data_IF_230088184456
#
_entry.id   IF_230088184456
#
_cell.length_a   1.000
_cell.length_b   1.000
_cell.length_c   1.000
_cell.angle_alpha   90.00
_cell.angle_beta   90.00
_cell.angle_gamma   90.00
#
_symmetry.space_group_name_H-M   'P 1'
#
loop_
_entity.id
_entity.type
_entity.pdbx_description
1 polymer ?
#
# COMPACT_ATOMS: atom_id res chain seq x y z
N UNK A 1 7.30 -19.24 -10.87
CA UNK A 1 6.38 -19.81 -10.67
C UNK A 1 4.76 -19.51 -10.48
N UNK A 2 4.60 -19.63 -9.48
CA UNK A 2 2.79 -19.06 -9.36
C UNK A 2 2.76 -18.21 -10.39
N UNK A 3 2.99 -17.10 -10.71
CA UNK A 3 2.46 -16.26 -12.10
C UNK A 3 2.70 -17.37 -13.50
N UNK A 4 3.52 -17.77 -14.08
CA UNK A 4 3.73 -18.92 -14.62
C UNK A 4 2.84 -20.19 -14.86
N UNK A 5 2.10 -20.47 -13.54
CA UNK A 5 1.37 -21.38 -13.30
C UNK A 5 -0.19 -20.89 -13.75
N UNK A 6 -0.38 -19.18 -13.66
CA UNK A 6 -1.79 -18.72 -13.43
C UNK A 6 -1.90 -18.24 -15.07
N UNK A 7 -0.42 -17.74 -15.69
CA UNK A 7 -0.95 -17.57 -17.18
C UNK A 7 -1.54 -19.29 -18.03
N UNK A 8 -0.47 -20.07 -17.55
CA UNK A 8 -1.26 -21.45 -18.33
C UNK A 8 -2.19 -21.67 -17.91
N UNK A 9 -3.17 -21.45 -16.95
CA UNK A 9 -4.39 -22.26 -16.54
C UNK A 9 -5.02 -21.27 -17.00
N UNK A 10 -4.63 -19.79 -17.52
CA UNK A 10 -6.08 -19.01 -17.34
C UNK A 10 -5.13 -18.10 -19.25
N UNK A 11 -5.26 -18.89 -20.46
CA UNK A 11 -4.66 -18.51 -21.15
C UNK A 11 -5.00 -17.43 -22.03
N UNK A 12 -6.53 -17.13 -21.85
CA UNK A 12 -7.74 -16.55 -22.56
C UNK A 12 -7.43 -14.64 -21.53
N UNK A 13 -6.61 -14.79 -20.54
CA UNK A 13 -6.28 -13.58 -20.13
C UNK A 13 -4.60 -12.91 -20.73
N UNK A 14 -4.85 -11.10 -20.16
CA UNK A 14 -3.34 -10.90 -21.31
C UNK A 14 -2.44 -11.54 -20.39
N UNK A 15 -1.62 -11.88 -20.59
CA UNK A 15 -0.38 -12.69 -20.23
C UNK A 15 0.23 -11.91 -19.35
N UNK A 16 1.09 -12.37 -18.19
CA UNK A 16 2.17 -11.53 -17.16
C UNK A 16 3.62 -11.77 -17.94
N UNK A 17 3.60 -12.89 -18.17
CA UNK A 17 5.33 -14.02 -18.74
C UNK A 17 4.97 -13.81 -19.81
N UNK A 18 4.79 -13.10 -21.00
CA UNK A 18 4.72 -13.60 -22.65
C UNK A 18 6.21 -13.81 -23.29
N UNK A 19 7.18 -13.50 -22.55
CA UNK A 19 8.75 -13.88 -23.08
C UNK A 19 10.01 -14.32 -21.99
N UNK A 20 11.07 -14.84 -22.53
CA UNK A 20 11.79 -15.39 -21.34
C UNK A 20 12.95 -13.95 -20.74
N UNK A 21 12.82 -12.90 -21.39
CA UNK A 21 13.19 -11.56 -21.35
C UNK A 21 12.56 -11.23 -19.99
N UNK A 22 11.35 -11.28 -19.81
CA UNK A 22 10.60 -11.13 -18.05
C UNK A 22 11.16 -11.64 -17.32
N UNK A 23 11.65 -13.24 -17.37
CA UNK A 23 12.49 -13.71 -16.32
C UNK A 23 13.89 -13.06 -16.30
N UNK A 24 14.09 -12.21 -17.23
CA UNK A 24 15.63 -11.61 -16.88
C UNK A 24 15.33 -10.25 -16.10
N UNK A 25 14.00 -9.39 -16.48
CA UNK A 25 13.35 -8.25 -15.66
C UNK A 25 13.37 -8.79 -14.10
N UNK A 26 12.46 -9.90 -13.87
CA UNK A 26 12.01 -10.49 -12.70
C UNK A 26 13.47 -10.61 -12.10
N UNK A 27 14.68 -11.43 -12.85
CA UNK A 27 15.74 -11.65 -11.71
C UNK A 27 17.06 -10.77 -11.46
N UNK A 28 16.61 -9.27 -12.19
CA UNK A 28 17.06 -8.57 -12.27
C UNK A 28 17.47 -7.81 -10.55
N UNK A 29 16.00 -7.82 -9.96
CA UNK A 29 16.35 -7.06 -8.76
C UNK A 29 17.22 -7.48 -7.66
N UNK A 30 17.69 -8.89 -8.03
CA UNK A 30 18.89 -10.04 -7.37
C UNK A 30 20.42 -9.17 -7.15
N UNK A 31 20.41 -8.73 -8.55
CA UNK A 31 21.67 -7.81 -8.50
C UNK A 31 22.07 -6.25 -8.31
N UNK A 32 20.63 -5.96 -8.81
CA UNK A 32 20.47 -4.60 -8.68
C UNK A 32 20.16 -4.13 -7.24
N UNK A 33 19.38 -4.75 -6.53
CA UNK A 33 19.45 -3.99 -4.80
C UNK A 33 20.10 -4.31 -3.76
N UNK A 34 20.54 -3.60 -2.78
CA UNK A 34 22.23 -3.44 -1.83
C UNK A 34 22.07 -5.06 -1.90
N UNK A 35 23.59 -5.16 -1.56
CA UNK A 35 24.21 -7.28 -1.07
C UNK A 35 24.38 -6.80 0.36
N UNK A 36 24.40 -7.76 1.30
CA UNK A 36 25.02 -8.11 2.34
C UNK A 36 23.91 -7.47 3.03
N UNK A 37 22.52 -7.13 2.95
CA UNK A 37 21.48 -6.91 3.88
C UNK A 37 20.76 -7.77 4.16
N UNK A 38 20.18 -7.43 5.88
CA UNK A 38 19.74 -8.98 6.32
C UNK A 38 18.57 -8.99 6.11
N UNK A 39 17.78 -10.67 5.67
CA UNK A 39 16.70 -10.95 5.66
C UNK A 39 15.54 -10.03 6.88
N UNK A 40 14.38 -9.77 5.91
CA UNK A 40 13.56 -8.84 6.49
C UNK A 40 12.18 -8.71 5.56
N UNK A 41 11.25 -9.65 6.46
CA UNK A 41 9.63 -9.22 6.15
C UNK A 41 9.00 -7.60 6.23
N UNK A 42 9.94 -6.87 6.98
CA UNK A 42 9.47 -5.37 7.88
C UNK A 42 10.44 -4.43 6.68
N UNK A 43 11.65 -4.55 6.84
CA UNK A 43 12.09 -3.61 6.03
C UNK A 43 13.64 -4.36 5.18
N UNK A 44 13.22 -4.99 4.00
CA UNK A 44 13.71 -5.65 3.13
C UNK A 44 14.86 -4.98 2.32
N UNK A 45 15.66 -5.43 2.40
CA UNK A 45 17.39 -4.03 1.78
C UNK A 45 17.04 -3.49 2.36
N UNK A 46 16.71 -2.87 3.47
CA UNK A 46 17.14 -1.83 3.88
C UNK A 46 18.59 -1.46 5.11
N UNK A 47 18.57 -2.71 5.72
CA UNK A 47 19.73 -2.78 6.74
C UNK A 47 20.84 -3.66 6.40
N UNK A 48 21.52 -3.63 6.58
CA UNK A 48 22.39 -5.01 7.12
C UNK A 48 22.45 -4.96 8.76
N UNK A 49 23.47 -6.35 8.59
CA UNK A 49 23.88 -6.36 10.49
C UNK A 49 24.55 -5.49 10.99
N UNK A 50 25.32 -4.32 10.58
CA UNK A 50 25.69 -3.06 11.22
C UNK A 50 25.11 -2.17 11.53
N UNK A 51 23.70 -1.80 10.58
CA UNK A 51 22.84 -0.47 10.51
C UNK A 51 22.14 -0.41 9.27
N UNK A 52 21.80 0.73 8.65
CA UNK A 52 21.28 1.28 7.66
C UNK A 52 22.27 1.07 6.29
N UNK A 53 21.75 0.73 5.53
CA UNK A 53 22.36 0.63 4.00
C UNK A 53 22.66 2.51 4.32
N UNK A 54 24.03 2.17 3.27
CA UNK A 54 24.04 3.61 3.01
C UNK A 54 23.64 4.49 1.81
N UNK A 55 22.82 5.56 2.08
CA UNK A 55 22.26 6.49 0.75
C UNK A 55 23.04 6.33 -0.54
N UNK A 56 24.31 6.22 -0.92
CA UNK A 56 24.97 5.72 -2.30
C UNK A 56 24.28 4.59 -2.71
N UNK A 57 23.98 3.47 -2.46
CA UNK A 57 23.78 2.55 -2.83
C UNK A 57 22.11 2.33 -2.78
N UNK A 58 21.47 2.89 -2.35
CA UNK A 58 19.83 3.35 -2.89
C UNK A 58 20.14 3.82 -3.62
N UNK A 59 21.01 5.19 -4.18
CA UNK A 59 20.99 5.76 -5.57
C UNK A 59 21.53 5.30 -6.65
N UNK A 60 22.27 4.25 -5.89
CA UNK A 60 22.96 3.32 -7.56
C UNK A 60 21.31 2.56 -7.65
N UNK A 61 20.87 1.93 -6.71
CA UNK A 61 19.76 1.19 -7.15
C UNK A 61 18.38 1.88 -7.51
N UNK A 62 17.70 2.83 -7.49
CA UNK A 62 17.62 3.60 -8.55
C UNK A 62 17.75 4.10 -9.56
N UNK A 63 19.10 4.48 -9.49
CA UNK A 63 19.61 4.63 -10.84
C UNK A 63 19.40 3.82 -11.84
N UNK A 64 19.81 2.26 -11.19
CA UNK A 64 19.92 1.07 -12.03
C UNK A 64 18.33 0.64 -12.32
N UNK A 65 17.56 0.93 -11.41
CA UNK A 65 16.26 0.63 -12.15
C UNK A 65 16.03 1.34 -12.88
N UNK A 66 15.74 2.96 -13.39
CA UNK A 66 15.25 3.65 -13.96
C UNK A 66 16.20 3.97 -15.19
N UNK A 67 17.40 2.72 -15.50
CA UNK A 67 18.19 2.80 -16.81
C UNK A 67 17.30 1.55 -17.18
N UNK A 68 16.82 0.60 -16.38
CA UNK A 68 16.18 -0.91 -16.64
C UNK A 68 14.86 -0.89 -17.08
N UNK A 69 13.95 0.17 -16.64
CA UNK A 69 12.81 0.24 -17.08
C UNK A 69 12.71 1.44 -18.31
N UNK A 70 13.91 1.45 -18.56
CA UNK A 70 14.41 2.65 -20.10
C UNK A 70 14.65 2.05 -21.52
N UNK A 71 14.87 0.18 -20.95
CA UNK A 71 14.76 -0.64 -21.91
C UNK A 71 13.92 -0.94 -22.71
N UNK A 72 12.11 -0.91 -22.73
CA UNK A 72 11.31 -0.73 -23.24
C UNK A 72 10.63 0.12 -23.92
N UNK A 73 9.63 0.43 -24.71
CA UNK A 73 8.91 1.52 -24.92
C UNK A 73 7.74 1.48 -23.96
N UNK A 74 7.47 2.35 -23.16
CA UNK A 74 6.61 2.04 -21.97
C UNK A 74 6.96 2.48 -20.64
N UNK A 75 5.89 2.59 -20.07
CA UNK A 75 5.68 2.87 -18.31
C UNK A 75 6.63 1.48 -16.95
N UNK A 76 6.34 0.38 -18.22
CA UNK A 76 6.01 -1.11 -17.27
C UNK A 76 7.85 -1.42 -17.50
N UNK A 77 8.18 -2.57 -16.95
CA UNK A 77 9.51 -3.16 -17.18
C UNK A 77 9.35 -3.53 -18.11
N UNK A 78 8.54 -4.60 -18.97
CA UNK A 78 8.07 -5.17 -20.48
C UNK A 78 7.42 -3.93 -21.57
N UNK A 79 7.42 -2.80 -21.21
CA UNK A 79 6.66 -2.23 -22.01
C UNK A 79 5.29 -1.47 -21.89
N UNK A 80 4.66 -1.43 -22.46
CA UNK A 80 3.42 -0.37 -22.17
C UNK A 80 2.00 -1.23 -21.35
N UNK A 81 2.30 -2.27 -21.13
CA UNK A 81 1.37 -3.84 -20.14
C UNK A 81 2.17 -3.76 -18.92
N UNK A 82 1.14 -4.12 -17.88
CA UNK A 82 2.10 -5.03 -16.79
C UNK A 82 2.31 -5.91 -16.87
N UNK A 83 3.54 -6.48 -16.77
CA UNK A 83 4.37 -7.63 -16.75
C UNK A 83 4.42 -8.49 -15.07
N UNK A 84 4.78 -9.65 -15.38
CA UNK A 84 5.61 -10.52 -14.23
C UNK A 84 7.01 -10.17 -13.58
N UNK A 85 7.62 -8.94 -14.21
CA UNK A 85 8.31 -8.25 -13.59
C UNK A 85 7.63 -7.18 -12.95
N UNK A 86 6.81 -6.34 -12.78
CA UNK A 86 6.17 -5.47 -12.39
C UNK A 86 5.49 -5.89 -11.24
N UNK A 87 5.24 -7.21 -11.53
CA UNK A 87 4.75 -7.77 -10.07
C UNK A 87 5.69 -8.16 -9.06
N UNK A 88 7.35 -8.50 -9.08
CA UNK A 88 7.93 -8.95 -8.60
C UNK A 88 8.43 -7.54 -7.98
N UNK A 89 8.76 -6.13 -8.67
CA UNK A 89 9.32 -5.60 -8.27
C UNK A 89 8.34 -4.47 -7.28
N UNK A 90 7.28 -4.52 -7.46
CA UNK A 90 6.79 -3.15 -6.56
C UNK A 90 6.16 -4.00 -5.27
N UNK A 91 6.43 -5.25 -4.80
CA UNK A 91 6.64 -4.81 -2.75
C UNK A 91 7.83 -4.29 -2.56
N UNK A 92 8.78 -4.29 -3.23
CA UNK A 92 10.18 -3.62 -3.30
C UNK A 92 10.18 -1.56 -3.34
N UNK A 93 9.69 -1.36 -4.41
CA UNK A 93 9.57 -0.11 -4.63
C UNK A 93 8.59 0.50 -4.08
N UNK A 94 7.46 0.39 -4.11
CA UNK A 94 6.12 0.66 -2.95
C UNK A 94 7.20 1.11 -1.52
N UNK A 95 7.19 0.14 -0.89
CA UNK A 95 8.18 0.05 0.59
C UNK A 95 8.99 1.17 0.51
N UNK A 96 10.22 1.08 -0.63
CA UNK A 96 10.45 2.18 -0.76
C UNK A 96 10.70 3.81 -0.74
N UNK A 97 9.43 3.95 -1.81
CA UNK A 97 8.66 5.37 -1.46
C UNK A 97 7.99 5.70 -0.42
N UNK A 98 7.94 5.00 0.76
CA UNK A 98 7.44 5.24 1.84
C UNK A 98 8.35 5.27 2.84
N UNK A 99 9.59 4.65 2.90
CA UNK A 99 10.49 3.78 3.57
C UNK A 99 11.73 4.34 3.67
N UNK A 100 12.29 5.13 2.30
CA UNK A 100 13.43 5.82 2.02
C UNK A 100 13.85 6.93 2.56
N UNK A 101 12.20 7.92 2.18
CA UNK A 101 12.65 9.20 3.07
C UNK A 101 12.44 9.44 4.37
N UNK A 102 12.76 8.04 5.16
CA UNK A 102 12.28 7.98 6.55
C UNK A 102 13.69 8.21 6.80
N UNK A 103 14.36 7.54 5.88
CA UNK A 103 15.90 7.04 6.84
C UNK A 103 16.91 8.11 5.63
N UNK A 104 16.77 8.34 4.85
CA UNK A 104 17.70 9.58 3.97
C UNK A 104 16.71 10.89 3.48
N UNK A 105 16.85 12.12 4.35
CA UNK A 105 16.46 13.18 3.71
C UNK A 105 16.76 13.32 2.11
N UNK A 106 15.52 13.63 1.34
CA UNK A 106 15.25 13.99 -0.10
C UNK A 106 15.37 12.61 -0.96
N UNK A 107 15.50 11.64 -0.52
CA UNK A 107 15.72 10.38 -1.10
C UNK A 107 14.34 9.86 -1.67
N UNK A 108 13.47 10.09 -2.33
CA UNK A 108 12.61 10.13 -3.09
C UNK A 108 12.46 8.88 -4.43
N UNK A 109 12.07 8.08 -4.38
CA UNK A 109 12.14 7.64 -5.11
C UNK A 109 11.56 7.52 -6.86
N UNK A 110 10.14 8.39 -6.81
CA UNK A 110 9.73 8.96 -7.23
C UNK A 110 9.93 10.53 -7.65
N UNK A 111 11.15 10.73 -7.63
CA UNK A 111 11.75 12.17 -8.42
C UNK A 111 11.88 12.29 -9.65
N UNK A 112 11.06 12.83 -10.50
CA UNK A 112 10.91 12.89 -12.18
C UNK A 112 12.40 13.60 -12.77
N UNK A 113 13.33 14.87 -11.71
CA UNK A 113 14.09 14.99 -12.20
C UNK A 113 16.05 14.23 -12.21
N UNK A 114 15.57 13.36 -11.33
CA UNK A 114 16.23 12.05 -11.31
C UNK A 114 16.18 11.03 -11.67
N UNK A 115 15.06 10.68 -11.52
CA UNK A 115 14.61 9.09 -12.22
C UNK A 115 13.04 9.25 -13.05
N UNK A 116 13.37 9.86 -14.28
CA UNK A 116 12.06 10.28 -15.00
C UNK A 116 11.08 8.91 -15.12
N UNK A 117 11.95 7.88 -15.29
CA UNK A 117 11.55 6.26 -15.70
C UNK A 117 10.68 5.74 -14.81
N UNK A 118 11.53 5.70 -13.50
CA UNK A 118 10.98 5.58 -12.62
C UNK A 118 9.29 6.14 -11.88
N UNK A 119 9.61 7.57 -11.72
CA UNK A 119 8.69 7.59 -11.27
C UNK A 119 6.87 7.74 -12.49
N UNK A 120 7.76 7.80 -13.67
CA UNK A 120 5.96 7.23 -14.84
C UNK A 120 6.06 5.66 -14.59
N UNK A 121 6.49 4.82 -13.70
CA UNK A 121 6.63 3.11 -13.59
C UNK A 121 5.38 3.50 -12.23
N UNK A 122 5.80 4.98 -11.12
CA UNK A 122 5.21 4.46 -10.21
C UNK A 122 3.44 5.34 -10.55
N UNK A 123 4.01 6.35 -11.77
CA UNK A 123 2.44 7.12 -12.50
C UNK A 123 1.88 6.24 -12.71
N UNK A 124 2.22 4.84 -13.34
CA UNK A 124 1.46 4.05 -14.52
C UNK A 124 0.58 2.76 -13.67
N UNK A 125 1.87 2.44 -12.54
CA UNK A 125 1.08 1.54 -11.30
C UNK A 125 0.05 2.16 -10.93
N UNK A 126 -0.05 3.35 -10.12
CA UNK A 126 -1.35 3.48 -9.75
C UNK A 126 -2.60 3.81 -10.86
N UNK A 127 -2.57 3.44 -11.82
CA UNK A 127 -3.73 3.45 -13.28
C UNK A 127 -4.29 2.04 -12.87
N UNK A 128 -3.04 0.97 -12.66
CA UNK A 128 -3.54 -0.02 -12.78
C UNK A 128 -4.35 -0.87 -11.54
N UNK A 129 -5.80 -1.12 -12.06
CA UNK A 129 -7.33 -0.71 -10.98
C UNK A 129 -6.93 -2.15 -9.77
N UNK A 130 -6.46 -3.13 -10.90
CA UNK A 130 -6.23 -4.28 -9.44
C UNK A 130 -5.43 -4.31 -8.41
N UNK A 131 -4.15 -3.26 -8.79
CA UNK A 131 -2.49 -3.28 -8.31
C UNK A 131 -3.88 -1.99 -7.13
N UNK A 132 -3.79 -0.90 -7.35
CA UNK A 132 -4.91 0.23 -6.49
C UNK A 132 -5.97 0.06 -6.02
N UNK A 133 -6.68 -0.88 -5.94
CA UNK A 133 -7.87 -1.05 -5.43
C UNK A 133 -7.90 -2.62 -4.63
N UNK A 134 -6.71 -2.95 -5.02
CA UNK A 134 -6.21 -4.40 -3.58
C UNK A 134 -4.64 -4.77 -3.49
N UNK A 135 -4.15 -4.16 -3.57
CA UNK A 135 -2.52 -5.04 -3.55
C UNK A 135 -1.81 -3.72 -3.40
N UNK A 136 -1.78 -2.56 -3.83
CA UNK A 136 -1.08 -1.48 -3.19
C UNK A 136 -0.87 -1.29 -1.84
N UNK A 137 0.01 -0.85 -0.99
CA UNK A 137 0.18 -0.88 0.56
C UNK A 137 0.06 0.91 0.37
N UNK A 138 -0.32 1.38 1.79
CA UNK A 138 -0.22 2.83 1.98
C UNK A 138 1.48 3.15 2.83
N UNK A 139 1.26 4.21 2.68
CA UNK A 139 2.56 5.23 3.43
C UNK A 139 2.61 4.79 4.84
N UNK A 140 1.53 4.91 5.97
CA UNK A 140 1.28 4.50 7.30
C UNK A 140 1.91 3.21 7.82
N UNK A 141 1.55 2.63 6.63
CA UNK A 141 1.61 1.17 7.08
C UNK A 141 2.88 0.55 7.05
N UNK A 142 3.56 1.40 5.83
CA UNK A 142 4.67 1.07 5.41
C UNK A 142 6.17 1.47 6.61
N UNK A 143 5.68 2.99 6.84
CA UNK A 143 6.33 3.65 7.83
C UNK A 143 5.84 2.77 9.12
N UNK A 144 4.84 2.80 10.08
CA UNK A 144 4.84 1.43 10.97
C UNK A 144 5.51 0.03 10.96
N UNK A 145 5.70 -0.21 9.79
CA UNK A 145 6.48 -1.64 9.89
C UNK A 145 7.64 -1.22 10.12
N UNK A 146 8.11 -0.16 9.26
CA UNK A 146 9.42 0.04 9.31
C UNK A 146 9.95 0.48 10.87
N UNK A 147 9.14 1.08 11.77
CA UNK A 147 9.19 1.29 13.21
C UNK A 147 9.54 -0.10 14.16
N UNK A 148 8.50 -1.06 13.60
CA UNK A 148 8.65 -2.12 13.68
C UNK A 148 9.47 -3.58 13.57
N UNK A 149 10.51 -2.71 12.34
CA UNK A 149 11.78 -3.86 11.99
C UNK A 149 13.20 -3.55 12.77
N UNK A 150 13.42 -2.81 13.62
CA UNK A 150 14.13 -2.66 14.58
C UNK A 150 15.33 -2.72 14.25
N UNK A 151 16.67 -1.66 14.57
CA UNK A 151 17.95 -1.83 15.07
C UNK A 151 17.81 -0.77 16.35
N UNK A 152 18.57 -0.62 17.10
CA UNK A 152 18.77 -0.13 18.29
C UNK A 152 19.54 1.71 17.85
N UNK A 153 18.44 2.34 17.65
CA UNK A 153 19.10 3.90 17.39
C UNK A 153 18.12 5.07 18.38
N UNK A 154 18.87 4.92 18.87
CA UNK A 154 18.13 6.54 19.99
C UNK A 154 18.15 7.56 18.81
N UNK A 155 17.61 7.20 17.29
CA UNK A 155 17.36 7.80 15.94
C UNK A 155 15.68 7.85 15.83
N UNK A 156 15.26 8.69 16.64
CA UNK A 156 13.63 9.04 16.75
C UNK A 156 13.64 9.18 14.62
N UNK A 157 12.91 8.01 14.71
CA UNK A 157 12.21 7.88 12.84
C UNK A 157 11.60 9.17 13.09
N UNK A 158 12.44 10.07 11.86
CA UNK A 158 12.14 11.61 12.12
C UNK A 158 10.41 12.01 11.64
N UNK A 159 9.64 12.47 12.72
CA UNK A 159 8.66 12.73 11.85
C UNK A 159 8.45 14.28 10.80
N UNK A 160 9.50 14.00 10.42
CA UNK A 160 9.95 14.95 9.47
C UNK A 160 9.90 14.80 7.76
N UNK A 161 8.75 13.63 7.63
CA UNK A 161 7.92 13.98 6.41
C UNK A 161 7.12 14.11 6.70
N UNK A 162 6.52 15.03 6.37
CA UNK A 162 5.21 16.06 6.61
C UNK A 162 4.24 14.93 6.01
N UNK A 163 2.93 15.15 5.82
CA UNK A 163 1.98 14.87 5.48
C UNK A 163 1.53 15.19 4.03
N UNK A 164 2.61 14.89 3.23
CA UNK A 164 2.95 15.57 2.11
C UNK A 164 2.13 14.04 1.25
N UNK A 165 0.59 14.21 1.13
CA UNK A 165 -0.44 13.77 0.64
C UNK A 165 0.22 12.93 -0.72
N UNK A 166 -0.43 11.79 -0.33
CA UNK A 166 -0.10 10.57 -1.56
C UNK A 166 -0.22 11.63 -3.00
N UNK A 167 0.31 11.35 -4.04
CA UNK A 167 0.15 12.25 -4.82
C UNK A 167 -1.23 11.51 -6.22
N UNK A 168 -2.23 10.82 -5.42
CA UNK A 168 -2.95 10.66 -5.98
C UNK A 168 -4.39 11.46 -6.06
N UNK A 169 -4.39 12.44 -6.94
CA UNK A 169 -5.83 13.50 -6.44
C UNK A 169 -6.76 12.46 -6.74
N UNK A 170 -7.40 12.71 -5.54
CA UNK A 170 -8.91 11.84 -5.15
C UNK A 170 -9.93 11.32 -6.53
N UNK A 171 -10.14 12.06 -7.20
CA UNK A 171 -10.71 12.25 -8.57
C UNK A 171 -10.09 11.37 -9.35
N UNK A 172 -8.76 10.69 -9.58
CA UNK A 172 -8.18 9.87 -10.51
C UNK A 172 -8.61 8.57 -9.56
N UNK A 173 -8.22 8.75 -8.33
CA UNK A 173 -8.83 6.85 -7.44
C UNK A 173 -9.86 6.71 -7.68
N UNK A 174 -11.02 7.27 -7.79
CA UNK A 174 -12.69 7.19 -7.74
C UNK A 174 -13.15 6.37 -9.44
N UNK A 175 -12.36 7.10 -10.38
CA UNK A 175 -12.14 6.41 -11.62
C UNK A 175 -11.55 5.03 -11.76
N UNK A 176 -10.74 4.78 -11.06
CA UNK A 176 -10.27 3.83 -11.13
C UNK A 176 -10.78 2.19 -9.74
N UNK A 177 -11.43 3.21 -8.99
CA UNK A 177 -12.15 2.11 -8.63
C UNK A 177 -13.66 1.94 -9.35
N UNK A 178 -13.78 2.60 -9.61
CA UNK A 178 -15.29 2.25 -10.80
C UNK A 178 -14.68 1.58 -11.50
N UNK A 179 -13.49 1.68 -12.34
CA UNK A 179 -13.23 0.41 -13.29
C UNK A 179 -12.99 -1.16 -12.83
N UNK A 180 -12.46 -0.68 -11.96
CA UNK A 180 -11.95 -2.09 -10.94
C UNK A 180 -13.73 -2.94 -10.59
N UNK A 181 -14.42 -1.88 -10.16
CA UNK A 181 -15.54 -2.41 -9.25
C UNK A 181 -16.83 -2.97 -11.16
N UNK A 182 -16.40 -2.39 -12.00
CA UNK A 182 -17.83 -2.35 -13.05
C UNK A 182 -18.24 -3.89 -13.23
N UNK A 183 -16.89 -4.65 -13.51
CA UNK A 183 -16.99 -5.81 -13.97
C UNK A 183 -17.17 -7.39 -12.85
N UNK A 184 -17.20 -7.07 -11.33
CA UNK A 184 -17.04 -7.65 -10.55
C UNK A 184 -17.93 -7.64 -9.34
N UNK A 185 -19.09 -8.06 -9.55
CA UNK A 185 -20.24 -8.02 -8.30
C UNK A 185 -20.01 -8.33 -6.84
N UNK A 186 -19.08 -8.93 -6.55
CA UNK A 186 -18.39 -9.06 -5.20
C UNK A 186 -17.79 -7.78 -4.89
N UNK A 187 -17.32 -6.99 -5.58
CA UNK A 187 -17.10 -5.85 -4.89
C UNK A 187 -18.05 -4.61 -4.50
N UNK A 188 -17.81 -3.95 -3.51
CA UNK A 188 -18.68 -3.04 -4.05
C UNK A 188 -18.86 -1.47 -4.66
N UNK A 189 -19.97 -0.98 -4.71
CA UNK A 189 -19.80 0.11 -5.71
C UNK A 189 -18.61 1.38 -5.35
N UNK A 190 -18.44 1.62 -4.10
CA UNK A 190 -17.86 2.68 -3.67
C UNK A 190 -16.01 1.75 -2.87
N UNK A 191 -15.54 2.54 -2.42
CA UNK A 191 -14.44 1.94 -1.48
C UNK A 191 -15.14 1.97 0.08
N UNK A 192 -15.85 2.88 0.62
CA UNK A 192 -16.68 3.18 1.71
C UNK A 192 -17.59 2.00 1.91
N UNK A 193 -18.40 1.63 0.54
CA UNK A 193 -19.34 0.78 1.02
C UNK A 193 -18.44 -0.79 1.06
N UNK A 194 -17.24 -0.90 0.68
CA UNK A 194 -16.33 -2.35 0.55
C UNK A 194 -15.87 -2.09 2.22
N UNK A 195 -15.21 -1.12 2.60
CA UNK A 195 -14.74 -1.19 3.78
C UNK A 195 -15.86 -1.23 5.00
N UNK A 196 -17.12 -0.74 4.69
CA UNK A 196 -18.76 -0.83 5.39
C UNK A 196 -18.39 -2.47 5.51
N UNK A 197 -18.56 -2.97 4.03
CA UNK A 197 -18.55 -4.31 4.23
C UNK A 197 -17.84 -5.57 5.03
N UNK A 198 -16.49 -4.93 4.41
CA UNK A 198 -15.37 -5.77 5.58
C UNK A 198 -15.31 -5.80 6.96
N UNK A 199 -15.89 -4.49 7.68
CA UNK A 199 -15.87 -4.41 8.92
C UNK A 199 -16.90 -5.63 9.48
N UNK A 200 -18.24 -5.20 8.36
CA UNK A 200 -19.26 -6.43 9.23
C UNK A 200 -18.93 -7.90 8.89
N UNK A 201 -18.25 -8.10 7.51
CA UNK A 201 -18.03 -9.32 7.22
C UNK A 201 -17.27 -10.20 8.64
N UNK A 202 -16.36 -9.54 8.83
CA UNK A 202 -15.14 -9.45 9.97
C UNK A 202 -15.09 -9.19 11.38
N UNK A 203 -16.72 -8.58 11.78
CA UNK A 203 -17.14 -8.34 13.27
C UNK A 203 -16.56 -9.20 14.23
N UNK A 204 -17.14 -10.06 13.98
CA UNK A 204 -16.64 -11.24 15.69
C UNK A 204 -15.26 -11.21 15.62
N UNK A 205 -14.24 -11.30 14.60
CA UNK A 205 -12.88 -11.15 15.22
C UNK A 205 -12.41 -9.61 15.37
N UNK A 206 -13.31 -8.74 14.71
CA UNK A 206 -12.23 -7.23 15.17
C UNK A 206 -13.06 -6.73 16.26
N UNK A 207 -14.34 -7.55 17.31
CA UNK A 207 -14.74 -7.13 17.95
C UNK A 207 -13.83 -7.54 19.38
N UNK A 208 -13.34 -8.86 19.17
CA UNK A 208 -12.40 -9.58 19.87
C UNK A 208 -11.30 -9.02 19.98
N UNK A 209 -10.46 -8.48 19.34
CA UNK A 209 -9.05 -7.70 19.26
C UNK A 209 -9.43 -6.79 19.81
N UNK A 210 -10.41 -5.85 19.06
CA UNK A 210 -10.73 -4.22 20.13
C UNK A 210 -10.61 -4.46 21.64
N UNK A 211 -11.57 -5.49 22.12
CA UNK A 211 -11.64 -5.62 23.38
C UNK A 211 -10.29 -6.23 24.26
N UNK A 212 -9.63 -6.60 23.07
CA UNK A 212 -8.04 -7.12 23.61
C UNK A 212 -7.09 -5.66 23.61
N UNK A 213 -7.62 -4.91 23.20
CA UNK A 213 -7.05 -3.96 22.89
C UNK A 213 -7.22 -2.34 23.55
N UNK A 214 -8.70 -2.57 24.38
CA UNK A 214 -8.67 -1.73 25.41
C UNK A 214 -10.28 -1.13 24.71
N UNK A 215 -10.99 -0.93 23.82
CA UNK A 215 -11.87 -0.85 23.77
C UNK A 215 -13.32 -1.69 24.65
N UNK A 216 -13.79 -0.80 25.22
CA UNK A 216 -14.73 -1.54 26.18
C UNK A 216 -16.04 -2.47 25.48
N UNK A 217 -16.21 -3.40 26.26
CA UNK A 217 -16.91 -4.29 25.42
C UNK A 217 -18.77 -3.76 24.94
N UNK A 218 -18.87 -3.23 25.70
CA UNK A 218 -20.21 -2.35 25.85
C UNK A 218 -20.48 -1.71 24.64
N UNK A 219 -18.93 -1.12 23.99
CA UNK A 219 -19.15 0.12 22.71
C UNK A 219 -18.62 -0.52 21.78
N UNK A 220 -18.06 -1.87 21.59
CA UNK A 220 -17.47 -2.48 20.10
C UNK A 220 -18.70 -2.76 19.28
N UNK A 221 -19.24 -3.37 19.70
CA UNK A 221 -20.41 -3.50 18.69
C UNK A 221 -21.35 -1.76 18.31
N UNK A 222 -21.76 -1.38 19.16
CA UNK A 222 -22.05 0.00 18.72
C UNK A 222 -21.03 0.80 17.88
N UNK A 223 -19.76 0.47 18.18
CA UNK A 223 -19.13 1.37 17.31
C UNK A 223 -18.54 1.19 16.17
N UNK A 224 -18.20 -0.60 16.35
CA UNK A 224 -18.14 -0.93 14.25
C UNK A 224 -19.76 -1.04 13.89
N UNK A 225 -20.92 -0.71 14.26
CA UNK A 225 -22.75 -0.58 13.83
C UNK A 225 -22.15 0.50 13.00
N UNK A 226 -21.53 1.52 14.05
CA UNK A 226 -21.74 3.24 13.45
C UNK A 226 -20.86 3.55 12.40
N UNK A 227 -19.73 2.75 12.38
CA UNK A 227 -18.45 3.10 11.74
C UNK A 227 -18.99 2.47 10.35
N UNK A 228 -19.61 1.33 10.38
CA UNK A 228 -19.68 1.19 9.01
C UNK A 228 -21.40 1.89 8.70
N UNK A 229 -21.89 2.50 9.17
CA UNK A 229 -22.99 2.77 8.81
C UNK A 229 -22.89 4.35 8.14
N UNK A 230 -21.62 4.66 8.63
CA UNK A 230 -21.22 6.45 8.28
C UNK A 230 -20.22 5.86 7.29
N UNK A 231 -19.91 5.07 6.71
CA UNK A 231 -18.90 4.22 5.60
C UNK A 231 -20.17 4.43 4.21
N UNK A 232 -21.47 3.49 4.70
CA UNK A 232 -22.21 3.08 3.91
C UNK A 232 -23.08 4.22 3.98
N UNK A 233 -22.94 5.40 4.08
CA UNK A 233 -24.24 6.75 3.94
C UNK A 233 -25.29 5.88 4.46
N UNK A 234 -25.54 5.37 5.41
CA UNK A 234 -26.82 4.72 5.72
C UNK A 234 -27.78 5.47 6.67
N UNK A 235 -27.27 6.90 7.41
CA UNK A 235 -27.77 7.37 8.39
C UNK A 235 -27.44 8.83 8.65
N UNK A 236 -28.53 9.46 9.34
CA UNK A 236 -28.55 10.85 9.67
C UNK A 236 -26.38 11.06 10.28
N UNK A 237 -25.72 11.61 9.54
CA UNK A 237 -24.45 11.39 10.57
C UNK A 237 -24.35 12.10 11.83
N UNK A 238 -24.81 13.03 12.18
CA UNK A 238 -24.83 14.14 13.28
C UNK A 238 -25.03 13.06 14.38
N UNK A 239 -25.56 12.11 14.93
CA UNK A 239 -25.79 11.11 15.91
C UNK A 239 -25.08 10.43 16.22
N UNK A 240 -24.00 9.90 15.35
CA UNK A 240 -23.12 9.14 15.64
C UNK A 240 -21.70 9.50 14.88
N UNK A 241 -21.44 10.50 14.65
CA UNK A 241 -20.36 11.44 14.93
C UNK A 241 -20.09 11.72 16.25
N UNK A 242 -21.20 11.84 17.04
CA UNK A 242 -21.36 12.50 17.93
C UNK A 242 -20.91 11.14 18.83
N UNK A 243 -21.02 10.16 18.98
CA UNK A 243 -21.04 8.90 19.42
C UNK A 243 -19.37 8.75 20.07
N UNK A 244 -18.97 8.47 21.57
CA UNK A 244 -17.47 7.98 21.72
C UNK A 244 -17.27 6.77 21.80
N UNK A 245 -17.85 5.99 21.47
CA UNK A 245 -18.09 4.16 21.26
C UNK A 245 -17.46 4.43 19.49
N UNK A 246 -18.53 5.05 18.56
CA UNK A 246 -17.89 5.31 17.03
C UNK A 246 -16.71 5.80 16.91
N UNK A 247 -16.17 6.70 17.87
CA UNK A 247 -14.90 7.25 17.53
C UNK A 247 -13.62 6.32 17.98
N UNK A 248 -13.92 6.08 19.11
CA UNK A 248 -13.28 4.92 19.82
C UNK A 248 -13.18 3.49 18.68
N UNK A 249 -14.13 3.28 17.91
CA UNK A 249 -13.89 1.90 17.05
C UNK A 249 -13.32 2.44 16.17
N UNK A 250 -13.22 3.57 15.37
CA UNK A 250 -12.67 4.49 14.29
C UNK A 250 -11.30 4.53 14.58
N UNK A 251 -10.98 5.16 15.85
CA UNK A 251 -9.69 5.17 16.31
C UNK A 251 -8.97 3.55 15.99
N UNK A 252 -9.45 2.61 16.72
CA UNK A 252 -8.92 1.38 16.82
C UNK A 252 -8.64 0.99 15.11
N UNK A 253 -9.76 1.25 14.45
CA UNK A 253 -9.57 0.95 13.37
C UNK A 253 -8.13 1.44 12.63
N UNK A 254 -8.15 2.77 12.82
CA UNK A 254 -7.19 3.46 11.65
C UNK A 254 -5.68 3.23 12.45
N UNK A 255 -5.06 3.16 13.47
CA UNK A 255 -4.49 2.12 14.33
C UNK A 255 -3.75 0.69 13.86
N UNK A 256 -4.39 0.25 13.91
CA UNK A 256 -4.79 -1.60 13.84
C UNK A 256 -4.23 -2.06 12.43
N UNK A 257 -5.33 -1.27 11.47
CA UNK A 257 -5.23 -1.58 9.76
C UNK A 257 -3.75 -1.82 9.40
N UNK A 258 -3.48 -3.24 8.63
CA UNK A 258 -2.38 -2.92 7.86
C UNK A 258 -2.81 -3.16 6.62
N UNK A 259 -1.98 -2.08 5.46
CA UNK A 259 -2.74 -2.32 3.67
C UNK A 259 -1.22 -2.69 3.53
N UNK A 260 -1.46 -3.63 2.63
CA UNK A 260 -2.52 -4.15 1.74
C UNK A 260 -3.15 -5.54 2.64
N UNK A 261 -2.80 -5.90 3.43
CA UNK A 261 -2.80 -7.13 3.81
C UNK A 261 -4.38 -7.19 4.63
N UNK A 262 -4.75 -6.24 5.31
CA UNK A 262 -6.40 -6.17 6.01
C UNK A 262 -7.03 -5.85 5.03
N UNK A 263 -6.90 -4.91 4.09
CA UNK A 263 -7.65 -4.18 3.10
C UNK A 263 -7.08 -3.47 1.82
N UNK A 264 -7.75 -3.05 0.86
CA UNK A 264 -6.48 -2.19 -0.12
C UNK A 264 -6.61 -0.86 0.59
N UNK A 265 -6.25 -0.08 -0.89
CA UNK A 265 -5.80 1.36 -0.17
C UNK A 265 -6.79 1.87 -0.51
N UNK A 266 -7.61 2.06 -1.18
CA UNK A 266 -8.84 2.87 -1.32
C UNK A 266 -9.87 2.82 -0.29
N UNK A 267 -10.51 1.74 0.22
CA UNK A 267 -11.01 1.41 1.73
C UNK A 267 -10.28 1.78 2.61
N UNK A 268 -9.16 1.55 2.66
CA UNK A 268 -8.79 1.69 3.96
C UNK A 268 -8.45 3.42 4.28
N UNK A 269 -8.01 4.03 3.35
CA UNK A 269 -8.42 5.35 3.24
C UNK A 269 -9.71 6.13 3.99
N UNK A 270 -11.02 4.91 3.12
CA UNK A 270 -12.20 6.14 3.83
C UNK A 270 -12.15 5.27 5.26
N UNK A 271 -11.93 4.78 5.70
CA UNK A 271 -11.71 3.94 7.21
C UNK A 271 -10.36 4.94 7.59
N UNK A 272 -9.06 5.14 7.52
CA UNK A 272 -8.37 7.01 7.55
C UNK A 272 -9.24 8.11 8.01
N UNK A 273 -9.73 8.39 6.90
CA UNK A 273 -10.55 9.80 6.56
C UNK A 273 -11.70 10.23 7.37
N UNK A 274 -12.19 8.64 8.28
CA UNK A 274 -13.40 8.79 9.16
C UNK A 274 -12.93 9.01 10.19
N UNK A 275 -11.35 8.22 10.64
CA UNK A 275 -11.00 8.37 11.65
C UNK A 275 -10.17 9.69 12.40
N UNK A 276 -9.94 10.50 11.48
CA UNK A 276 -9.18 11.98 11.12
C UNK A 276 -10.49 12.78 11.86
N UNK A 277 -11.97 12.24 10.80
CA UNK A 277 -13.14 13.43 10.92
C UNK A 277 -13.58 13.36 12.46
N UNK A 278 -13.61 12.56 13.17
CA UNK A 278 -14.21 11.48 14.16
C UNK A 278 -13.27 12.42 15.73
N UNK A 279 -11.88 12.54 15.19
CA UNK A 279 -11.14 13.36 16.46
C UNK A 279 -10.95 15.06 16.74
N UNK A 280 -11.45 15.02 15.69
CA UNK A 280 -11.72 17.25 15.47
C UNK A 280 -12.66 17.24 16.36
#
# INVERSE_FOLDING_TARGET
DIIRALDSQFPGSPQLWPDEEVTKLVDAFKTIFPKQTRPSSRAAYLYSWNGPIFRSQFEETLSSTDELLGRHRGPFFFGPQISAADCAWAPFLERYAAQLPCLHTDLRPYDVNRWPRLAAWYDAMQQVPSYSCRVRGDEVSWRKVLAQAGYGNDWVVSSTVEDGSSKGSEAGMESVWAAYARDRPYVAVTPQVEAAARLLRNRAALSKDAVKRGVSEAEVDHGLRGVAALLAGLCNSAVLEGSPAVAAVAAYLDDRMCVPRDMGLLPSEAIRSLARRLST
#
